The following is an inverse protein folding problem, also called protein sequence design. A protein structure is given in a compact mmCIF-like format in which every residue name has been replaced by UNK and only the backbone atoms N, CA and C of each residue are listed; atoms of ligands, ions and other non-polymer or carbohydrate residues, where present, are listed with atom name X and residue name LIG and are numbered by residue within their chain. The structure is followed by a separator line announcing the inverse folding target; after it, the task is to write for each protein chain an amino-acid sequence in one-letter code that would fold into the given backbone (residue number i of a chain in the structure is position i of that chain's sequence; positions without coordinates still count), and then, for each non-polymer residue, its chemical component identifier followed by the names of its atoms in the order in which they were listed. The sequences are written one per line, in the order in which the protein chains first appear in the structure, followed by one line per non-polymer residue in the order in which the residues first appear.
data_IF_657077738027
#
_entry.id   IF_657077738027
#
_cell.length_a   1.000
_cell.length_b   1.000
_cell.length_c   1.000
_cell.angle_alpha   90.00
_cell.angle_beta   90.00
_cell.angle_gamma   90.00
#
_symmetry.space_group_name_H-M   'P 1'
#
loop_
_entity.id
_entity.type
_entity.pdbx_description
1 polymer ?
#
# COMPACT_ATOMS: atom_id res chain seq x y z
N UNK A 1 2.21 10.64 17.47
CA UNK A 1 1.01 10.20 16.38
C UNK A 1 1.83 8.99 15.47
N UNK A 2 1.85 8.06 15.20
CA UNK A 2 2.56 7.01 13.79
C UNK A 2 0.59 6.39 13.47
N UNK A 3 1.43 6.93 12.02
CA UNK A 3 -0.09 6.12 10.80
C UNK A 3 0.29 4.82 10.52
N UNK A 4 1.34 4.43 10.80
CA UNK A 4 2.29 3.22 9.74
C UNK A 4 2.87 2.28 11.10
N UNK A 5 2.92 1.07 11.16
CA UNK A 5 3.63 0.34 12.22
C UNK A 5 5.07 0.65 11.21
N UNK A 6 6.07 0.73 11.80
CA UNK A 6 7.58 0.07 11.57
C UNK A 6 7.82 -1.00 11.25
N UNK A 7 8.91 -1.49 10.50
CA UNK A 7 9.77 -2.94 10.76
C UNK A 7 9.81 -3.67 11.64
N UNK A 8 10.11 -3.34 12.72
CA UNK A 8 10.50 -3.55 13.86
C UNK A 8 10.03 -2.78 15.27
N UNK A 9 10.16 -4.11 16.18
CA UNK A 9 9.73 -3.04 17.43
C UNK A 9 10.37 -2.23 18.18
N UNK A 10 11.91 -2.55 17.69
CA UNK A 10 12.60 -1.56 17.98
C UNK A 10 12.82 -0.18 17.97
N UNK A 11 12.66 -0.41 16.51
CA UNK A 11 12.02 1.32 15.88
C UNK A 11 10.96 1.96 16.58
N UNK A 12 10.07 1.24 16.61
CA UNK A 12 8.42 1.45 17.28
C UNK A 12 8.78 2.36 18.84
N UNK A 13 9.35 1.40 19.88
CA UNK A 13 10.11 1.91 21.08
C UNK A 13 11.03 3.42 20.84
N UNK A 14 12.29 3.25 20.24
CA UNK A 14 12.60 4.51 19.79
C UNK A 14 11.98 6.01 19.45
N UNK A 15 11.05 5.72 18.63
CA UNK A 15 9.51 6.56 17.86
C UNK A 15 9.20 6.95 19.19
N UNK A 16 8.57 5.97 19.98
CA UNK A 16 7.84 6.52 20.95
C UNK A 16 8.20 6.94 22.66
N UNK A 17 9.76 6.86 22.63
CA UNK A 17 10.93 7.65 23.55
C UNK A 17 11.29 8.58 23.12
N UNK A 18 11.10 9.25 22.15
CA UNK A 18 11.16 10.95 21.34
C UNK A 18 10.02 11.88 22.54
N UNK A 19 8.78 11.02 23.20
CA UNK A 19 7.50 11.81 23.53
C UNK A 19 8.71 11.66 25.20
N UNK A 20 7.83 12.26 26.59
CA UNK A 20 7.89 12.52 27.96
C UNK A 20 9.50 12.51 28.12
N UNK A 21 9.90 13.87 27.82
CA UNK A 21 11.57 13.94 27.99
C UNK A 21 11.06 14.53 29.56
N UNK A 22 12.64 14.21 30.21
CA UNK A 22 12.98 15.10 31.74
C UNK A 22 11.55 15.05 32.53
N UNK A 23 11.32 14.09 32.69
CA UNK A 23 9.92 13.73 34.01
C UNK A 23 8.90 14.64 32.96
N UNK A 24 8.46 14.49 32.05
CA UNK A 24 7.33 15.09 31.17
C UNK A 24 6.53 14.22 31.13
N UNK A 25 5.45 13.78 31.20
CA UNK A 25 4.26 13.40 30.59
C UNK A 25 4.33 12.92 29.15
N UNK A 26 3.89 12.59 28.35
CA UNK A 26 3.88 12.20 27.05
C UNK A 26 2.92 10.84 26.55
N UNK A 27 2.17 11.15 25.29
CA UNK A 27 1.16 10.38 24.76
C UNK A 27 1.79 9.83 23.28
N UNK A 28 1.58 8.50 23.12
CA UNK A 28 2.30 7.81 22.07
C UNK A 28 0.41 7.20 21.30
N UNK A 29 0.44 7.39 20.01
CA UNK A 29 -1.12 7.15 19.55
C UNK A 29 -0.27 6.10 18.03
N UNK A 30 -1.21 5.04 17.80
CA UNK A 30 -0.10 4.37 16.69
C UNK A 30 -2.10 4.16 15.66
N UNK A 31 -2.22 4.52 14.67
CA UNK A 31 -3.27 3.66 13.81
C UNK A 31 -3.02 2.79 12.93
N UNK A 32 -3.64 1.78 12.93
CA UNK A 32 -3.34 0.39 12.50
C UNK A 32 -4.88 0.12 11.50
N UNK A 33 -4.51 -0.53 10.28
CA UNK A 33 -5.78 -0.80 9.79
C UNK A 33 -5.67 -2.51 9.96
N UNK A 34 -6.72 -3.01 9.86
CA UNK A 34 -7.53 -4.46 10.33
C UNK A 34 -6.40 -5.55 10.15
N UNK A 35 -5.47 -5.22 8.90
CA UNK A 35 -4.53 -6.65 8.44
C UNK A 35 -3.23 -6.18 8.68
N UNK A 36 -3.08 -5.11 9.51
CA UNK A 36 -1.79 -4.53 10.15
C UNK A 36 -1.82 -4.85 11.84
N UNK A 37 -2.69 -5.47 12.39
CA UNK A 37 -2.79 -5.69 13.42
C UNK A 37 -1.89 -6.91 13.87
N UNK A 38 -1.45 -7.86 13.20
CA UNK A 38 -0.50 -8.33 13.52
C UNK A 38 0.93 -8.19 14.13
N UNK A 39 1.06 -7.12 13.53
CA UNK A 39 2.05 -5.56 14.41
C UNK A 39 1.76 -5.80 15.63
N UNK A 40 0.59 -5.84 16.18
CA UNK A 40 0.39 -5.93 17.95
C UNK A 40 1.10 -7.12 18.58
N UNK A 41 0.95 -8.53 17.58
CA UNK A 41 1.88 -9.81 18.42
C UNK A 41 3.55 -9.39 18.16
N UNK A 42 4.19 -8.50 17.19
CA UNK A 42 5.31 -7.81 17.54
C UNK A 42 5.49 -7.49 18.48
N UNK A 43 4.86 -6.41 18.74
CA UNK A 43 4.73 -4.91 20.71
C UNK A 43 4.85 -6.31 21.44
N UNK A 44 3.65 -6.93 21.57
CA UNK A 44 3.66 -8.17 22.58
C UNK A 44 5.40 -8.98 23.17
N UNK A 45 5.82 -9.54 21.83
CA UNK A 45 7.19 -10.26 21.98
C UNK A 45 7.98 -9.49 22.39
N UNK A 46 7.84 -8.06 22.12
CA UNK A 46 9.03 -6.89 22.61
C UNK A 46 8.36 -6.16 24.28
N UNK A 47 7.36 -7.12 24.61
CA UNK A 47 6.84 -6.56 26.09
C UNK A 47 6.74 -5.10 26.44
N UNK A 48 6.02 -4.76 24.85
CA UNK A 48 5.30 -3.23 24.72
C UNK A 48 4.07 -3.61 25.02
N UNK A 49 3.10 -2.69 26.27
CA UNK A 49 2.09 -2.42 26.60
C UNK A 49 1.03 -1.89 25.61
N UNK A 50 0.28 -2.22 24.97
CA UNK A 50 -0.35 -1.21 24.48
C UNK A 50 -2.10 -1.54 24.56
N UNK A 51 -2.31 0.14 24.49
CA UNK A 51 -4.30 0.05 24.98
C UNK A 51 -4.94 0.78 23.80
N UNK A 52 -5.97 -0.51 23.43
CA UNK A 52 -7.16 -0.06 22.88
C UNK A 52 -7.54 1.43 22.11
N UNK A 53 -7.94 2.17 21.62
CA UNK A 53 -8.31 3.74 22.15
C UNK A 53 -9.26 3.57 21.11
N UNK A 54 -10.77 3.44 21.83
CA UNK A 54 -11.88 3.63 20.75
C UNK A 54 -12.32 5.31 20.70
N UNK A 55 -12.17 5.74 19.66
CA UNK A 55 -12.88 7.06 19.08
C UNK A 55 -14.28 6.84 18.70
N UNK A 56 -15.11 7.66 19.37
CA UNK A 56 -16.76 8.28 18.82
C UNK A 56 -16.80 8.74 17.53
N UNK A 57 -17.47 8.11 16.48
CA UNK A 57 -17.97 8.20 15.21
C UNK A 57 -18.14 10.02 15.35
N UNK A 58 -18.91 10.40 16.28
CA UNK A 58 -19.90 11.68 16.39
C UNK A 58 -18.72 12.29 16.31
N UNK A 59 -17.45 12.58 16.65
CA UNK A 59 -16.34 13.50 16.26
C UNK A 59 -15.49 13.46 15.39
N UNK A 60 -15.83 12.49 14.56
CA UNK A 60 -15.30 12.34 13.08
C UNK A 60 -15.88 13.12 11.87
N UNK A 61 -15.01 14.28 11.97
CA UNK A 61 -15.55 15.03 10.23
C UNK A 61 -15.19 14.15 9.12
N UNK A 62 -16.09 14.39 8.26
CA UNK A 62 -15.61 13.85 7.11
C UNK A 62 -14.85 14.85 6.17
N UNK A 63 -13.79 14.55 6.45
CA UNK A 63 -12.87 15.75 4.86
C UNK A 63 -12.46 15.21 3.74
N UNK A 64 -12.93 13.95 3.77
CA UNK A 64 -12.83 13.16 2.35
C UNK A 64 -13.60 13.97 1.32
N UNK A 65 -14.69 14.56 0.93
CA UNK A 65 -14.87 15.60 -0.01
C UNK A 65 -14.17 17.06 -0.15
N UNK A 66 -13.66 17.48 0.89
CA UNK A 66 -12.43 18.52 1.17
C UNK A 66 -11.35 18.37 0.34
N UNK A 67 -10.66 17.09 1.04
CA UNK A 67 -9.52 17.06 0.39
C UNK A 67 -9.78 16.50 -1.22
N UNK A 68 -10.51 15.76 -2.19
CA UNK A 68 -10.64 15.34 -3.19
C UNK A 68 -10.72 16.59 -4.22
N UNK A 69 -11.62 17.33 -3.30
CA UNK A 69 -11.63 18.62 -4.40
C UNK A 69 -10.45 19.45 -4.35
N UNK A 70 -9.08 19.40 -3.15
CA UNK A 70 -8.29 20.16 -2.96
C UNK A 70 -7.23 19.71 -3.94
N UNK A 71 -6.94 18.66 -3.94
CA UNK A 71 -6.43 17.67 -4.86
C UNK A 71 -6.34 17.83 -6.21
N UNK A 72 -7.95 17.85 -6.62
CA UNK A 72 -8.41 17.77 -8.08
C UNK A 72 -8.46 19.34 -8.73
N UNK A 73 -8.25 20.28 -8.01
CA UNK A 73 -8.25 21.74 -8.45
C UNK A 73 -6.90 21.70 -9.12
N UNK A 74 -5.93 21.59 -8.00
CA UNK A 74 -4.22 21.68 -8.02
C UNK A 74 -3.49 20.67 -8.61
N UNK A 75 -3.13 20.82 -9.69
CA UNK A 75 -2.14 19.96 -10.60
C UNK A 75 -0.79 19.70 -9.98
N UNK A 76 -0.04 20.22 -9.26
CA UNK A 76 1.01 20.27 -8.30
C UNK A 76 0.61 19.29 -7.11
N UNK A 77 -0.60 19.52 -6.55
CA UNK A 77 -0.61 18.39 -5.45
C UNK A 77 -1.58 17.56 -6.14
N UNK A 78 -2.18 17.44 -7.44
CA UNK A 78 -2.29 15.88 -7.43
C UNK A 78 -0.65 15.08 -8.27
N UNK A 79 -0.26 15.85 -8.64
CA UNK A 79 0.85 15.15 -9.08
C UNK A 79 1.54 14.66 -7.82
N UNK A 80 2.05 15.12 -6.86
CA UNK A 80 2.27 14.97 -5.67
C UNK A 80 1.74 13.92 -4.76
N UNK A 81 0.05 14.02 -4.99
CA UNK A 81 -0.51 12.68 -4.57
C UNK A 81 -0.48 11.38 -5.15
N UNK A 82 0.16 11.20 -6.54
CA UNK A 82 0.34 10.53 -7.29
C UNK A 82 1.54 10.08 -6.95
N UNK A 83 2.95 10.28 -6.37
CA UNK A 83 3.99 10.30 -6.42
C UNK A 83 3.80 9.78 -4.73
N UNK A 84 2.88 10.04 -3.87
CA UNK A 84 2.81 9.87 -2.42
C UNK A 84 2.25 8.22 -2.46
N UNK A 85 0.87 7.77 -3.28
CA UNK A 85 0.31 7.14 -3.34
C UNK A 85 1.72 5.55 -4.22
N UNK A 86 2.42 6.25 -5.24
CA UNK A 86 3.42 4.80 -5.67
C UNK A 86 4.27 4.75 -4.46
N UNK A 87 4.25 5.99 -3.48
CA UNK A 87 5.56 5.69 -2.22
C UNK A 87 5.03 4.96 -1.06
N UNK A 88 3.79 4.78 -1.02
CA UNK A 88 2.65 3.46 -0.06
C UNK A 88 2.76 2.49 -1.10
N UNK A 89 2.72 2.04 -2.10
CA UNK A 89 2.60 0.88 -2.24
C UNK A 89 4.05 0.13 -2.47
N UNK A 90 5.44 1.18 -2.91
CA UNK A 90 6.40 1.11 -2.96
C UNK A 90 6.88 0.28 -1.47
N UNK A 91 6.50 0.87 -0.63
CA UNK A 91 6.83 0.77 0.67
C UNK A 91 6.14 -0.70 1.39
N UNK A 92 5.21 -0.59 1.21
CA UNK A 92 4.40 -1.96 1.37
C UNK A 92 5.42 -3.23 0.45
N UNK A 93 5.68 -2.83 -0.57
CA UNK A 93 6.34 -4.15 -1.62
C UNK A 93 7.62 -4.24 -0.83
N UNK A 94 8.31 -3.50 -0.37
CA UNK A 94 9.42 -3.32 0.51
C UNK A 94 9.59 -3.79 1.53
N UNK A 95 8.81 -3.95 2.63
CA UNK A 95 8.55 -4.12 3.81
C UNK A 95 8.71 -5.91 3.99
N UNK A 96 9.51 -6.38 5.29
CA UNK A 96 9.48 -7.51 5.14
C UNK A 96 8.31 -8.28 6.56
N UNK A 97 7.98 -7.43 6.65
CA UNK A 97 6.81 -7.77 7.85
C UNK A 97 5.43 -8.27 7.21
N UNK A 98 5.23 -9.85 7.29
CA UNK A 98 4.05 -10.11 7.12
C UNK A 98 2.56 -9.63 6.75
N UNK A 99 2.45 -8.58 7.80
CA UNK A 99 0.93 -7.66 7.28
C UNK A 99 1.12 -6.82 6.61
N UNK A 100 2.20 -6.66 5.98
CA UNK A 100 2.28 -5.68 4.60
C UNK A 100 2.25 -6.70 3.22
N UNK A 101 1.16 -7.23 2.66
CA UNK A 101 1.02 -7.57 1.71
C UNK A 101 0.28 -6.81 0.64
N UNK A 102 0.94 -6.45 -0.90
CA UNK A 102 0.56 -5.57 -1.63
C UNK A 102 -0.43 -6.19 -2.56
N UNK A 103 -0.83 -7.77 -2.37
CA UNK A 103 -1.76 -8.74 -3.18
C UNK A 103 -2.86 -8.11 -2.61
N UNK A 104 -3.12 -8.29 -1.29
CA UNK A 104 -4.40 -7.95 -0.19
C UNK A 104 -4.62 -6.52 -0.15
N UNK A 105 -3.89 -5.39 -0.94
CA UNK A 105 -4.22 -3.97 -0.89
C UNK A 105 -5.31 -3.88 -1.46
N UNK A 106 -6.00 -3.08 -0.92
CA UNK A 106 -7.28 -2.18 -1.81
C UNK A 106 -6.70 -0.55 -2.64
N UNK A 107 -6.40 -1.08 -3.55
CA UNK A 107 -5.75 0.54 -4.47
C UNK A 107 -6.63 1.56 -4.84
N UNK A 108 -7.56 1.12 -4.41
CA UNK A 108 -8.82 2.04 -4.39
C UNK A 108 -8.86 2.92 -3.64
N UNK A 109 -9.56 2.12 -2.23
CA UNK A 109 -9.31 3.14 -0.66
C UNK A 109 -7.84 3.91 -0.45
N UNK A 110 -6.76 3.38 -1.24
CA UNK A 110 -5.36 4.01 -1.32
C UNK A 110 -5.57 5.10 -1.95
N UNK A 111 -6.14 5.18 -2.73
CA UNK A 111 -6.24 6.38 -3.86
C UNK A 111 -7.57 7.20 -3.48
N UNK A 112 -7.99 7.30 -2.69
CA UNK A 112 -8.91 8.04 -1.70
C UNK A 112 -8.26 8.61 -0.54
N UNK A 113 -7.52 7.75 -0.06
CA UNK A 113 -6.40 8.50 1.14
C UNK A 113 -5.62 9.35 0.90
N UNK A 114 -5.27 9.32 -0.68
CA UNK A 114 -4.22 10.31 -1.40
C UNK A 114 -5.07 11.63 -1.72
N UNK A 115 -6.53 11.31 -1.69
CA UNK A 115 -7.26 12.57 -2.22
C UNK A 115 -7.70 12.17 -3.43
N UNK A 116 -7.55 11.27 -3.99
CA UNK A 116 -7.24 11.12 -5.85
C UNK A 116 -8.61 10.25 -6.03
N UNK A 117 -9.25 10.72 -6.76
CA UNK A 117 -10.91 10.45 -7.36
C UNK A 117 -10.74 8.55 -8.19
N UNK A 118 -9.42 8.66 -8.85
CA UNK A 118 -8.88 7.46 -9.73
C UNK A 118 -7.72 7.10 -9.53
N UNK A 119 -7.78 5.62 -9.56
CA UNK A 119 -6.32 5.08 -9.61
C UNK A 119 -5.21 5.33 -10.16
N UNK A 120 -3.99 6.08 -10.17
CA UNK A 120 -3.48 6.21 -10.77
C UNK A 120 -2.57 4.63 -11.53
N UNK A 121 -2.32 4.42 -12.74
CA UNK A 121 -1.77 3.75 -13.38
C UNK A 121 -0.26 3.81 -12.65
N UNK A 122 -0.03 2.57 -11.96
CA UNK A 122 1.44 2.45 -11.26
C UNK A 122 1.94 1.04 -11.72
N UNK A 123 3.08 0.84 -12.61
CA UNK A 123 3.92 -0.06 -12.80
C UNK A 123 4.28 -0.19 -11.68
N UNK A 124 3.87 -1.30 -10.73
CA UNK A 124 4.26 -2.00 -9.69
C UNK A 124 5.19 -3.02 -10.64
N UNK A 125 6.75 -3.03 -10.56
CA UNK A 125 7.60 -4.25 -10.62
C UNK A 125 7.49 -5.75 -9.96
N UNK A 126 5.66 -5.19 -9.58
CA UNK A 126 5.56 -6.99 -9.02
C UNK A 126 5.45 -7.67 -10.19
N UNK A 127 6.44 -8.90 -9.99
CA UNK A 127 6.02 -9.88 -10.73
C UNK A 127 4.65 -10.63 -10.38
N UNK A 128 3.49 -10.82 -11.40
CA UNK A 128 2.27 -11.61 -11.08
C UNK A 128 2.72 -12.84 -11.06
N UNK A 129 2.01 -13.01 -9.66
CA UNK A 129 1.85 -14.49 -9.05
C UNK A 129 1.31 -14.98 -10.56
N UNK A 130 1.77 -16.14 -10.89
CA UNK A 130 1.35 -17.00 -11.98
C UNK A 130 0.22 -17.59 -11.10
N UNK A 131 -0.95 -17.51 -11.32
CA UNK A 131 -2.49 -17.89 -11.07
C UNK A 131 -2.45 -19.55 -11.47
N UNK A 132 -2.03 -20.15 -10.02
CA UNK A 132 -2.37 -21.69 -10.18
C UNK A 132 -3.21 -22.02 -11.01
N UNK A 133 -3.13 -22.48 -12.54
CA UNK A 133 -3.97 -22.94 -13.24
C UNK A 133 -4.82 -24.16 -12.70
N UNK A 134 -6.04 -24.02 -12.32
CA UNK A 134 -7.09 -24.65 -11.55
C UNK A 134 -6.70 -25.52 -12.62
N UNK A 135 -6.65 -27.05 -11.84
CA UNK A 135 -6.56 -27.99 -13.26
C UNK A 135 -8.32 -28.39 -13.58
N UNK A 136 -9.09 -27.71 -14.26
CA UNK A 136 -10.48 -28.36 -14.86
C UNK A 136 -11.05 -27.79 -15.90
N UNK A 137 -10.77 -26.38 -16.53
CA UNK A 137 -10.90 -25.98 -18.00
C UNK A 137 -10.16 -26.11 -19.03
N UNK A 138 -10.12 -27.30 -20.05
CA UNK A 138 -9.76 -27.57 -21.44
C UNK A 138 -10.55 -26.50 -22.14
N UNK A 139 -9.39 -25.27 -22.16
CA UNK A 139 -9.71 -24.27 -23.23
C UNK A 139 -9.36 -25.39 -24.25
N UNK A 140 -10.36 -25.65 -25.56
CA UNK A 140 -9.94 -26.21 -26.85
C UNK A 140 -9.60 -25.33 -28.05
N UNK A 141 -7.99 -25.91 -28.13
CA UNK A 141 -7.25 -25.50 -29.61
C UNK A 141 -7.76 -25.99 -30.52
N UNK A 142 -8.02 -25.49 -31.81
CA UNK A 142 -8.23 -26.27 -33.08
C UNK A 142 -6.61 -27.14 -33.33
N UNK A 143 -6.90 -27.89 -34.03
CA UNK A 143 -5.97 -28.71 -34.26
C UNK A 143 -4.92 -28.46 -35.24
N UNK A 144 -3.43 -28.48 -34.93
CA UNK A 144 -2.57 -28.02 -36.08
C UNK A 144 -2.01 -26.41 -37.21
N UNK A 145 -0.66 -26.36 -35.61
CA UNK A 145 0.04 -25.33 -36.32
C UNK A 145 1.52 -25.97 -35.26
N UNK A 146 2.13 -26.43 -35.99
CA UNK A 146 3.27 -26.72 -35.41
C UNK A 146 4.05 -25.59 -34.48
N UNK A 147 5.47 -25.59 -33.84
CA UNK A 147 5.75 -24.55 -32.90
C UNK A 147 6.88 -24.30 -33.85
N UNK A 148 7.38 -23.08 -34.65
CA UNK A 148 8.09 -22.66 -35.22
C UNK A 148 8.97 -21.22 -34.23
N UNK A 149 9.93 -21.57 -33.86
CA UNK A 149 10.80 -20.26 -32.58
C UNK A 149 10.87 -19.21 -34.09
N UNK A 150 10.32 -18.32 -33.88
CA UNK A 150 10.89 -16.94 -34.58
C UNK A 150 11.57 -16.12 -33.07
N UNK A 151 13.28 -15.94 -33.87
CA UNK A 151 14.39 -15.13 -33.14
C UNK A 151 13.49 -13.50 -33.99
N UNK A 152 13.83 -13.09 -33.02
CA UNK A 152 13.99 -11.29 -33.05
C UNK A 152 14.88 -10.96 -34.30
N UNK A 153 14.20 -9.67 -34.90
CA UNK A 153 14.67 -8.41 -35.76
C UNK A 153 13.52 -7.68 -35.97
N UNK A 154 14.43 -6.01 -35.95
CA UNK A 154 13.60 -5.02 -36.37
C UNK A 154 14.00 -5.12 -37.82
N UNK A 155 13.06 -3.81 -38.50
CA UNK A 155 13.33 -2.78 -39.37
C UNK A 155 12.12 -2.08 -39.95
N UNK A 156 12.58 -1.14 -40.11
CA UNK A 156 11.29 -0.09 -40.18
C UNK A 156 11.26 0.81 -41.80
N UNK A 157 9.93 1.42 -41.61
CA UNK A 157 9.57 2.18 -42.96
C UNK A 157 9.82 2.05 -44.19
N UNK A 158 8.77 2.04 -45.27
CA UNK A 158 8.36 3.76 -45.72
C UNK A 158 6.79 2.82 -46.71
N UNK A 159 6.00 3.88 -46.82
CA UNK A 159 4.93 4.54 -47.93
C UNK A 159 5.27 3.78 -49.15
N UNK A 160 3.93 3.69 -50.06
CA UNK A 160 3.41 4.26 -51.08
C UNK A 160 2.08 4.93 -50.70
#
# INVERSE_FOLDING_TARGET
MQYDPPDDAKEYIHRVGRTARAGSEGNALLVLRPHELEFLAILRKARVKVVEYEMAQSKLADVQPALEKLVSTNYFLALSAQEAFKGIVRAYSSSSLPCFNVDQLDLTALARTCGLQVVPKVDLMVKPRKSKDVPGQKRYTPFGVSQKKAKKAKIYKKIN
#
